data_IF_210691521385
#
_entry.id   IF_210691521385
#
_cell.length_a   1.000
_cell.length_b   1.000
_cell.length_c   1.000
_cell.angle_alpha   90.00
_cell.angle_beta   90.00
_cell.angle_gamma   90.00
#
_symmetry.space_group_name_H-M   'P 1'
#
loop_
_entity.id
_entity.type
_entity.pdbx_description
1 polymer ?
#
# COMPACT_ATOMS: atom_id res chain seq x y z
N UNK A 1 -0.93 45.98 6.40
CA UNK A 1 -0.17 44.95 5.46
C UNK A 1 0.09 44.00 6.28
N UNK A 2 1.24 44.22 6.72
CA UNK A 2 2.12 43.45 7.61
C UNK A 2 1.80 41.96 8.46
N UNK A 3 0.63 42.31 9.10
CA UNK A 3 0.19 41.51 9.94
C UNK A 3 -0.68 40.19 8.84
N UNK A 4 -1.08 40.49 7.54
CA UNK A 4 -1.43 39.63 6.87
C UNK A 4 0.04 38.98 5.87
N UNK A 5 0.42 39.49 5.48
CA UNK A 5 1.85 39.11 5.16
C UNK A 5 2.50 38.00 6.03
N UNK A 6 2.99 37.93 7.33
CA UNK A 6 3.28 37.76 7.86
C UNK A 6 2.35 36.89 8.51
N UNK A 7 1.23 36.73 8.38
CA UNK A 7 0.60 34.77 8.47
C UNK A 7 0.90 34.16 7.50
N UNK A 8 0.89 34.89 5.96
CA UNK A 8 0.80 34.09 4.86
C UNK A 8 2.45 33.49 4.91
N UNK A 9 3.22 34.66 5.35
CA UNK A 9 4.62 33.73 5.36
C UNK A 9 4.92 32.06 6.37
N UNK A 10 3.99 32.82 7.42
CA UNK A 10 3.81 31.49 7.91
C UNK A 10 3.53 30.49 7.75
N UNK A 11 1.83 30.38 7.24
CA UNK A 11 1.46 29.42 6.40
C UNK A 11 2.53 28.54 5.54
N UNK A 12 3.01 29.37 4.46
CA UNK A 12 3.69 28.81 3.27
C UNK A 12 5.05 27.92 4.22
N UNK A 13 5.67 28.49 5.08
CA UNK A 13 6.78 27.87 5.98
C UNK A 13 6.26 26.23 6.58
N UNK A 14 4.85 26.63 7.16
CA UNK A 14 4.31 25.60 7.61
C UNK A 14 3.96 24.54 6.93
N UNK A 15 3.43 25.01 5.77
CA UNK A 15 2.92 23.87 4.69
C UNK A 15 4.22 23.37 3.67
N UNK A 16 5.18 24.15 3.59
CA UNK A 16 6.40 23.32 3.09
C UNK A 16 6.82 22.28 4.10
N UNK A 17 6.64 22.71 4.97
CA UNK A 17 7.88 21.88 5.70
C UNK A 17 7.05 20.67 5.84
N UNK A 18 5.62 20.64 6.65
CA UNK A 18 4.86 19.50 6.28
C UNK A 18 4.73 18.82 5.18
N UNK A 19 4.82 19.74 3.87
CA UNK A 19 4.66 18.95 2.62
C UNK A 19 6.31 17.75 2.68
N UNK A 20 7.07 18.54 3.12
CA UNK A 20 8.74 17.72 3.06
C UNK A 20 8.52 16.76 3.91
N UNK A 21 8.12 16.45 5.15
CA UNK A 21 8.34 15.85 6.43
C UNK A 21 7.31 14.04 5.13
N UNK A 22 6.15 15.06 4.53
CA UNK A 22 5.40 13.97 4.77
C UNK A 22 5.68 13.19 3.02
N UNK A 23 6.10 13.84 2.46
CA UNK A 23 7.06 13.28 0.85
C UNK A 23 8.26 12.45 1.68
N UNK A 24 8.97 12.90 2.89
CA UNK A 24 10.43 11.82 2.74
C UNK A 24 9.74 10.79 4.09
N UNK A 25 8.94 10.50 4.70
CA UNK A 25 8.20 9.55 5.41
C UNK A 25 7.35 8.78 4.24
N UNK A 26 7.16 9.13 3.30
CA UNK A 26 6.13 8.32 2.09
C UNK A 26 7.59 7.44 1.43
N UNK A 27 8.74 8.03 0.90
CA UNK A 27 9.83 8.07 0.38
C UNK A 27 10.11 6.66 1.32
N UNK A 28 11.09 6.91 2.00
CA UNK A 28 11.56 6.23 3.36
C UNK A 28 10.65 4.57 3.33
N UNK A 29 9.18 4.99 3.72
CA UNK A 29 7.98 3.63 3.37
C UNK A 29 8.14 2.86 2.25
N UNK A 30 8.30 3.58 1.48
CA UNK A 30 8.82 3.06 -0.55
C UNK A 30 10.00 2.04 -0.30
N UNK A 31 11.22 2.52 0.19
CA UNK A 31 12.51 1.78 0.15
C UNK A 31 12.09 0.87 1.48
N UNK A 32 11.80 0.46 2.29
CA UNK A 32 11.28 -0.72 3.02
C UNK A 32 10.58 -1.61 2.97
N UNK A 33 10.07 -1.27 1.63
CA UNK A 33 8.94 -2.00 1.15
C UNK A 33 9.65 -2.59 0.67
N UNK A 34 10.47 -2.20 -0.45
CA UNK A 34 10.93 -2.54 -1.50
C UNK A 34 12.47 -3.22 -1.22
N UNK A 35 12.65 -3.04 -0.10
CA UNK A 35 13.77 -4.05 0.71
C UNK A 35 12.98 -5.65 1.43
N UNK A 36 11.79 -5.76 1.74
CA UNK A 36 11.24 -6.50 2.18
C UNK A 36 10.54 -7.36 1.03
N UNK A 37 10.11 -6.42 0.20
CA UNK A 37 9.86 -7.37 -1.41
C UNK A 37 10.72 -8.12 -1.97
N UNK A 38 12.28 -7.13 -2.05
CA UNK A 38 13.13 -8.49 -2.12
C UNK A 38 13.49 -9.51 -1.25
N UNK A 39 13.86 -9.42 0.01
CA UNK A 39 14.21 -10.33 1.49
C UNK A 39 12.89 -10.92 0.73
N UNK A 40 11.72 -11.28 0.78
CA UNK A 40 10.74 -12.45 0.50
C UNK A 40 10.30 -12.60 -0.85
N UNK A 41 11.40 -12.79 -1.95
CA UNK A 41 11.36 -12.85 -3.42
C UNK A 41 11.43 -14.40 -3.31
N UNK A 42 12.03 -15.18 -2.46
CA UNK A 42 12.10 -16.38 -2.46
C UNK A 42 10.71 -17.25 -2.22
N UNK A 43 9.99 -16.78 -1.51
CA UNK A 43 8.57 -17.49 -1.54
C UNK A 43 7.96 -16.76 -3.18
N UNK A 44 7.31 -18.10 -3.28
CA UNK A 44 7.07 -17.82 -4.77
C UNK A 44 5.74 -17.76 -4.71
N UNK A 45 4.86 -16.72 -5.37
CA UNK A 45 3.51 -16.73 -5.69
C UNK A 45 2.72 -17.55 -6.57
N UNK A 46 1.70 -17.81 -6.81
CA UNK A 46 0.79 -18.26 -8.19
C UNK A 46 -0.56 -17.51 -7.90
N UNK A 47 -1.28 -17.53 -9.03
CA UNK A 47 -2.73 -17.30 -8.85
C UNK A 47 -3.47 -18.27 -9.44
N UNK A 48 -3.00 -19.60 -9.80
CA UNK A 48 -3.43 -20.63 -10.27
C UNK A 48 -5.03 -21.11 -9.48
N UNK A 49 -6.23 -21.71 -10.14
CA UNK A 49 -7.16 -22.02 -9.39
C UNK A 49 -7.04 -23.75 -9.31
N UNK A 50 -6.84 -23.77 -10.29
CA UNK A 50 -6.71 -25.60 -10.58
C UNK A 50 -5.31 -26.42 -10.22
N UNK A 51 -4.54 -26.06 -9.42
CA UNK A 51 -3.55 -26.53 -9.60
C UNK A 51 -3.22 -26.92 -7.86
N UNK A 52 -3.11 -28.20 -7.39
CA UNK A 52 -2.97 -28.47 -6.14
C UNK A 52 -2.06 -28.93 -5.90
N UNK A 53 -1.37 -29.00 -4.51
CA UNK A 53 -0.20 -29.61 -3.63
C UNK A 53 -0.12 -30.92 -2.87
N UNK A 54 0.89 -31.41 -3.29
CA UNK A 54 0.58 -33.06 -1.98
C UNK A 54 1.20 -32.45 -0.51
N UNK A 55 1.94 -31.27 -0.70
CA UNK A 55 2.35 -30.57 0.67
C UNK A 55 1.39 -30.77 1.35
N UNK A 56 1.48 -30.33 2.75
CA UNK A 56 0.97 -29.56 3.75
C UNK A 56 0.40 -28.05 3.21
N UNK A 57 -0.53 -27.49 3.60
CA UNK A 57 -1.05 -26.16 2.87
C UNK A 57 -1.53 -25.56 4.07
N UNK A 58 -1.82 -24.38 4.32
CA UNK A 58 -2.33 -23.36 5.23
C UNK A 58 -2.94 -22.28 5.12
N UNK A 59 -3.82 -22.06 5.14
CA UNK A 59 -4.47 -20.34 4.97
C UNK A 59 -3.36 -19.57 5.41
N UNK A 60 -3.00 -18.66 4.65
CA UNK A 60 -2.76 -17.29 4.94
C UNK A 60 -3.52 -15.89 4.48
N UNK A 61 -4.16 -15.24 5.06
CA UNK A 61 -4.00 -13.82 5.10
C UNK A 61 -3.54 -12.34 5.60
N UNK A 62 -3.90 -11.32 5.22
CA UNK A 62 -3.47 -10.10 5.27
C UNK A 62 -4.29 -9.17 4.74
N UNK A 63 -4.15 -7.97 5.47
CA UNK A 63 -4.64 -6.49 5.38
C UNK A 63 -3.90 -5.39 5.57
N UNK A 64 -4.35 -4.50 4.82
CA UNK A 64 -3.48 -3.34 5.13
C UNK A 64 -4.82 -2.43 4.42
N UNK A 65 -4.44 -1.05 5.15
CA UNK A 65 -5.51 -0.24 5.60
C UNK A 65 -4.89 1.42 5.12
N UNK A 66 -4.77 2.09 3.83
CA UNK A 66 -4.20 3.43 3.85
C UNK A 66 -5.17 4.46 3.74
N UNK A 67 -4.97 5.56 3.85
CA UNK A 67 -5.49 6.63 3.83
C UNK A 67 -4.81 7.69 2.55
N UNK A 68 -5.30 8.28 1.55
CA UNK A 68 -4.34 9.40 1.34
C UNK A 68 -4.00 10.89 2.33
N UNK A 69 -2.90 11.17 1.89
CA UNK A 69 -2.68 12.69 2.71
C UNK A 69 -3.28 13.67 2.01
N UNK A 70 -3.77 14.88 3.54
CA UNK A 70 -4.15 16.02 2.55
C UNK A 70 -3.57 16.60 1.25
N UNK A 71 -2.42 16.52 1.25
CA UNK A 71 -1.76 17.22 0.05
C UNK A 71 -2.11 16.40 -1.24
N UNK A 72 -2.23 15.10 -1.23
CA UNK A 72 -2.98 14.07 -2.67
C UNK A 72 -4.35 13.93 -2.58
N UNK A 73 -5.14 14.09 -1.37
CA UNK A 73 -6.53 14.91 -1.67
C UNK A 73 -6.56 16.30 -2.58
N UNK A 74 -5.90 17.16 -2.03
CA UNK A 74 -6.12 18.54 -2.95
C UNK A 74 -5.47 18.56 -4.63
N UNK A 75 -4.39 17.87 -4.62
CA UNK A 75 -3.91 17.16 -5.83
C UNK A 75 -5.35 16.69 -6.80
N UNK A 76 -5.83 15.60 -6.19
CA UNK A 76 -6.88 14.78 -6.72
C UNK A 76 -7.89 15.54 -7.47
N UNK A 77 -8.29 16.27 -5.91
CA UNK A 77 -9.56 17.33 -6.54
C UNK A 77 -9.20 18.29 -8.31
N UNK A 78 -7.83 18.32 -8.01
CA UNK A 78 -7.38 19.86 -9.20
C UNK A 78 -7.30 18.53 -10.42
N UNK A 79 -6.43 17.36 -10.24
CA UNK A 79 -6.65 16.28 -11.12
C UNK A 79 -8.26 15.86 -11.98
N UNK A 80 -9.45 16.07 -11.19
CA UNK A 80 -10.54 15.53 -11.04
C UNK A 80 -11.33 17.06 -11.61
N UNK A 81 -10.66 17.76 -11.37
CA UNK A 81 -11.26 19.20 -11.99
C UNK A 81 -10.93 18.93 -13.55
N UNK A 82 -9.81 18.68 -13.99
CA UNK A 82 -8.99 18.52 -15.15
C UNK A 82 -10.17 17.55 -16.07
N UNK A 83 -9.93 15.99 -15.48
CA UNK A 83 -10.30 14.92 -15.85
C UNK A 83 -8.84 13.95 -16.00
N UNK A 84 -9.34 12.80 -16.86
CA UNK A 84 -7.75 11.87 -16.80
C UNK A 84 -7.65 10.88 -14.91
N UNK A 85 -6.17 10.86 -15.49
CA UNK A 85 -6.10 9.69 -14.30
C UNK A 85 -5.90 10.30 -12.78
N UNK A 86 -5.96 9.59 -11.62
CA UNK A 86 -5.45 10.32 -10.72
C UNK A 86 -4.34 9.68 -9.91
N UNK A 87 -3.29 10.14 -10.57
CA UNK A 87 -1.87 9.46 -10.33
C UNK A 87 -1.40 9.75 -8.55
N UNK A 88 -2.56 10.81 -7.99
CA UNK A 88 -2.17 10.62 -6.50
C UNK A 88 -2.85 9.70 -5.99
N UNK A 89 -4.06 9.61 -6.00
CA UNK A 89 -4.88 8.30 -5.46
C UNK A 89 -3.91 6.36 -6.07
N UNK A 90 -3.64 6.61 -7.29
CA UNK A 90 -3.12 5.26 -8.00
C UNK A 90 -1.79 5.20 -7.13
N UNK A 91 -0.87 5.97 -6.90
CA UNK A 91 0.30 5.58 -5.71
C UNK A 91 -0.25 5.11 -4.53
N UNK A 92 -1.62 5.77 -4.01
CA UNK A 92 -2.00 5.23 -2.18
C UNK A 92 -2.04 3.58 -2.81
N UNK A 93 -2.94 2.93 -3.79
CA UNK A 93 -3.61 2.07 -4.45
C UNK A 93 -2.44 0.72 -4.75
N UNK A 94 -1.02 1.15 -5.13
CA UNK A 94 0.04 0.43 -5.53
C UNK A 94 0.55 0.11 -4.24
N UNK A 95 1.34 1.19 -3.70
CA UNK A 95 1.54 0.80 -2.11
C UNK A 95 0.66 0.12 -1.85
N UNK A 96 -0.70 0.50 -1.25
CA UNK A 96 -1.50 -0.74 -0.37
C UNK A 96 -1.46 -2.21 -1.11
N UNK A 97 -1.10 -2.29 -2.12
CA UNK A 97 -1.53 -3.63 -2.88
C UNK A 97 0.51 -4.71 -2.42
N UNK A 98 1.12 -4.04 -2.89
CA UNK A 98 2.68 -4.41 -2.25
C UNK A 98 2.56 -4.47 -0.91
N UNK A 99 2.17 -3.88 0.16
CA UNK A 99 2.47 -3.87 1.56
C UNK A 99 1.50 -5.32 1.46
N UNK A 100 0.32 -4.89 1.16
CA UNK A 100 -0.99 -6.36 1.38
C UNK A 100 -0.14 -7.59 1.27
N UNK A 101 0.88 -7.73 0.31
CA UNK A 101 1.52 -9.08 -0.77
C UNK A 101 2.68 -9.24 0.39
N UNK A 102 3.14 -8.10 0.70
CA UNK A 102 4.25 -8.66 1.85
C UNK A 102 4.05 -9.14 2.95
N UNK A 103 2.86 -8.56 3.60
CA UNK A 103 2.67 -8.99 4.91
C UNK A 103 2.25 -10.51 4.80
N UNK A 104 1.45 -10.42 4.16
CA UNK A 104 1.01 -12.29 3.69
C UNK A 104 2.42 -12.89 3.19
N UNK A 105 3.14 -12.36 2.39
CA UNK A 105 4.39 -13.57 2.34
C UNK A 105 5.57 -13.50 3.53
N UNK A 106 5.17 -12.24 4.90
CA UNK A 106 5.41 -12.36 5.88
C UNK A 106 4.51 -13.53 7.25
N UNK A 107 3.57 -13.51 6.87
CA UNK A 107 2.51 -14.38 7.38
C UNK A 107 3.01 -16.15 7.17
N UNK A 108 3.86 -16.15 5.69
CA UNK A 108 4.11 -17.48 4.81
C UNK A 108 5.46 -17.86 5.28
N UNK A 109 6.34 -16.78 5.66
CA UNK A 109 7.63 -17.28 6.52
C UNK A 109 7.58 -17.39 7.61
N UNK A 110 6.54 -16.86 8.39
CA UNK A 110 6.22 -17.54 9.99
C UNK A 110 6.06 -19.11 10.27
N UNK A 111 5.89 -19.85 9.20
CA UNK A 111 5.08 -21.30 9.00
C UNK A 111 6.36 -21.91 7.78
N UNK A 112 7.40 -21.31 7.87
CA UNK A 112 8.61 -21.54 6.76
C UNK A 112 8.05 -22.17 5.73
N UNK A 113 6.76 -21.55 4.95
CA UNK A 113 6.34 -21.80 3.44
C UNK A 113 7.24 -20.99 2.82
N UNK A 114 7.11 -21.39 1.32
CA UNK A 114 8.40 -21.53 0.26
C UNK A 114 7.69 -20.73 -0.74
N UNK A 115 6.01 -21.41 -1.12
CA UNK A 115 5.38 -21.16 -1.97
C UNK A 115 3.59 -20.80 -1.21
N UNK A 116 2.87 -19.67 -1.87
CA UNK A 116 1.69 -19.15 -1.85
C UNK A 116 0.69 -19.38 -3.02
N UNK A 117 -0.04 -20.62 -2.95
CA UNK A 117 -0.61 -21.09 -4.18
C UNK A 117 -2.17 -20.14 -3.69
N UNK A 118 -3.03 -19.41 -5.21
CA UNK A 118 -3.89 -19.11 -5.23
C UNK A 118 -4.39 -18.03 -4.83
N UNK A 119 -3.34 -17.09 -4.88
CA UNK A 119 -3.48 -15.62 -4.14
C UNK A 119 -4.54 -15.24 -4.69
N UNK A 120 -5.40 -14.22 -3.95
CA UNK A 120 -6.51 -13.42 -3.94
C UNK A 120 -6.35 -11.90 -3.56
N UNK A 121 -6.46 -10.91 -4.15
CA UNK A 121 -6.59 -9.48 -3.55
C UNK A 121 -7.74 -8.99 -3.79
N UNK A 122 -8.66 -8.59 -2.55
CA UNK A 122 -9.75 -7.72 -2.55
C UNK A 122 -9.41 -6.31 -2.19
N UNK A 123 -10.08 -5.75 -3.16
CA UNK A 123 -10.19 -3.86 -2.18
C UNK A 123 -11.39 -3.33 -2.07
N UNK A 124 -11.68 -2.90 -1.05
CA UNK A 124 -12.76 -2.90 -0.84
C UNK A 124 -12.03 -0.86 -0.33
N UNK A 125 -13.36 -0.10 -0.80
CA UNK A 125 -13.20 1.48 -0.17
C UNK A 125 -13.79 1.59 0.86
N UNK A 126 -13.03 2.58 1.92
CA UNK A 126 -13.69 2.82 3.20
C UNK A 126 -13.41 4.69 3.64
N UNK A 127 -14.43 4.61 4.71
CA UNK A 127 -14.71 6.02 4.77
C UNK A 127 -16.12 6.60 3.95
N UNK A 128 -16.84 7.29 4.82
CA UNK A 128 -17.58 8.16 4.20
C UNK A 128 -17.82 8.93 2.97
N UNK A 129 -16.54 9.34 2.89
CA UNK A 129 -15.94 10.26 1.64
C UNK A 129 -14.56 9.53 0.61
N UNK A 130 -14.47 8.32 0.68
CA UNK A 130 -13.75 7.48 -0.57
C UNK A 130 -12.32 7.65 0.08
N UNK A 131 -11.76 7.95 1.72
CA UNK A 131 -10.80 8.94 2.31
C UNK A 131 -9.72 7.45 1.91
N UNK A 132 -9.86 6.27 1.99
CA UNK A 132 -8.76 5.35 2.35
C UNK A 132 -9.39 3.93 1.89
N UNK A 133 -8.36 3.26 1.56
CA UNK A 133 -8.48 1.97 1.00
C UNK A 133 -7.99 0.69 2.03
N UNK A 134 -8.91 -0.08 2.00
CA UNK A 134 -8.07 -1.72 2.30
C UNK A 134 -8.12 -2.55 1.21
N UNK A 135 -6.85 -3.13 1.31
CA UNK A 135 -6.42 -4.26 0.52
C UNK A 135 -6.22 -5.32 0.98
N UNK A 136 -6.74 -6.30 0.89
CA UNK A 136 -7.29 -7.34 1.88
C UNK A 136 -6.00 -8.74 0.73
N UNK A 137 -5.69 -9.41 1.53
CA UNK A 137 -4.83 -10.38 0.22
C UNK A 137 -4.60 -11.73 1.45
N UNK A 138 -4.96 -12.78 0.70
CA UNK A 138 -5.50 -14.61 1.25
C UNK A 138 -4.72 -14.91 -0.01
N UNK A 139 -4.05 -16.61 0.17
CA UNK A 139 -4.29 -17.56 -0.18
C UNK A 139 -3.45 -18.57 0.85
N UNK A 140 -2.92 -19.39 0.03
CA UNK A 140 -2.95 -21.07 0.72
C UNK A 140 -1.21 -21.01 0.83
N UNK A 141 -0.33 -21.04 1.60
CA UNK A 141 0.79 -21.06 2.17
C UNK A 141 1.30 -22.71 2.15
N UNK A 142 1.86 -23.09 1.24
CA UNK A 142 2.73 -24.49 1.30
C UNK A 142 3.92 -24.72 1.89
N UNK A 143 4.28 -25.47 2.80
CA UNK A 143 5.46 -26.08 3.41
C UNK A 143 6.47 -26.36 2.48
N UNK A 144 7.44 -26.03 2.32
CA UNK A 144 8.61 -26.01 1.02
C UNK A 144 8.82 -27.92 1.56
N UNK A 145 9.68 -28.67 0.35
CA UNK A 145 9.95 -30.12 0.52
C UNK A 145 11.10 -29.81 1.88
#
# INVERSE_FOLDING_TARGET
MDAFLFKVLVFVILFTVGWAFGRHAERKHLNELELQERRLAYIRIDNNRFKTSEHLGQLVSSNVVISHDYFKYVIANIQNFFGGRLTSYESVVDRARREAVVRLKLEAEKMGATHIMGLRLSTTELGMQGGMIEVFAYGTAIQGP
#
